data_IF_161038219181
#
_entry.id   IF_161038219181
#
_cell.length_a   1.000
_cell.length_b   1.000
_cell.length_c   1.000
_cell.angle_alpha   90.00
_cell.angle_beta   90.00
_cell.angle_gamma   90.00
#
_symmetry.space_group_name_H-M   'P 1'
#
loop_
_entity.id
_entity.type
_entity.pdbx_description
1 polymer ?
#
# COMPACT_ATOMS: atom_id res chain seq x y z
N UNK A 1 2.06 -38.90 55.10
CA UNK A 1 0.76 -38.51 54.28
C UNK A 1 1.11 -37.96 53.91
N UNK A 2 0.75 -37.72 52.45
CA UNK A 2 1.12 -36.90 50.93
C UNK A 2 -0.10 -35.78 50.98
N UNK A 3 0.13 -34.52 50.81
CA UNK A 3 -0.90 -33.91 50.35
C UNK A 3 -0.37 -33.35 49.26
N UNK A 4 -1.31 -34.35 48.15
CA UNK A 4 -1.15 -33.23 46.96
C UNK A 4 -1.84 -31.97 46.51
N UNK A 5 -1.20 -31.14 46.08
CA UNK A 5 -1.51 -29.50 45.86
C UNK A 5 -2.28 -30.04 44.50
N UNK A 6 -3.27 -29.57 44.40
CA UNK A 6 -4.56 -29.24 43.46
C UNK A 6 -3.90 -28.05 42.15
N UNK A 7 -3.47 -28.70 41.38
CA UNK A 7 -3.78 -28.22 40.21
C UNK A 7 -4.92 -27.67 40.00
N UNK A 8 -4.63 -26.41 39.81
CA UNK A 8 -5.91 -25.22 39.71
C UNK A 8 -6.21 -25.04 38.65
N UNK A 9 -7.68 -25.22 38.71
CA UNK A 9 -8.79 -25.21 37.11
C UNK A 9 -7.93 -24.20 35.85
N UNK A 10 -7.80 -23.19 36.67
CA UNK A 10 -7.39 -22.14 35.96
C UNK A 10 -5.94 -22.54 35.13
N UNK A 11 -4.79 -23.27 36.00
CA UNK A 11 -3.99 -23.87 35.31
C UNK A 11 -3.92 -25.06 34.00
N UNK A 12 -4.95 -26.10 34.43
CA UNK A 12 -6.17 -26.68 33.56
C UNK A 12 -6.38 -25.88 32.17
N UNK A 13 -7.13 -24.92 32.29
CA UNK A 13 -7.84 -24.24 31.31
C UNK A 13 -6.68 -23.34 30.37
N UNK A 14 -5.59 -22.81 31.16
CA UNK A 14 -4.54 -22.20 30.27
C UNK A 14 -3.73 -23.08 29.24
N UNK A 15 -3.55 -24.41 29.70
CA UNK A 15 -2.64 -25.10 29.76
C UNK A 15 -3.92 -26.05 28.36
N UNK A 16 -4.85 -25.60 28.19
CA UNK A 16 -5.90 -26.53 26.79
C UNK A 16 -6.01 -25.23 26.14
N UNK A 17 -5.96 -23.61 25.95
CA UNK A 17 -5.72 -22.65 25.32
C UNK A 17 -4.67 -22.45 24.39
N UNK A 18 -3.27 -22.32 25.59
CA UNK A 18 -1.95 -23.07 25.29
C UNK A 18 -1.78 -23.98 23.89
N UNK A 19 -2.43 -25.18 23.89
CA UNK A 19 -2.65 -26.37 23.14
C UNK A 19 -2.77 -25.74 21.99
N UNK A 20 -4.29 -25.38 21.83
CA UNK A 20 -5.04 -24.64 20.59
C UNK A 20 -4.39 -24.03 19.85
N UNK A 21 -3.98 -22.72 20.58
CA UNK A 21 -2.51 -21.63 20.43
C UNK A 21 -2.12 -22.24 19.45
N UNK A 22 -0.83 -23.44 19.70
CA UNK A 22 0.19 -24.16 19.23
C UNK A 22 0.01 -25.17 18.14
N UNK A 23 -1.68 -25.46 18.31
CA UNK A 23 -2.22 -25.92 16.97
C UNK A 23 -2.43 -25.39 15.65
N UNK A 24 -3.29 -24.00 16.00
CA UNK A 24 -3.36 -22.99 15.13
C UNK A 24 -1.97 -21.65 14.61
N UNK A 25 -0.67 -21.94 15.44
CA UNK A 25 0.39 -21.57 14.77
C UNK A 25 0.94 -22.17 13.98
N UNK A 26 0.85 -23.76 14.31
CA UNK A 26 1.65 -24.89 13.09
C UNK A 26 0.60 -24.89 11.69
N UNK A 27 -0.92 -24.89 11.89
CA UNK A 27 -1.39 -24.86 10.75
C UNK A 27 -0.99 -23.16 10.28
N UNK A 28 -1.13 -22.07 10.35
CA UNK A 28 -0.77 -20.74 9.96
C UNK A 28 1.04 -21.21 9.58
N UNK A 29 1.59 -21.98 10.20
CA UNK A 29 3.36 -21.97 9.43
C UNK A 29 2.94 -22.82 8.40
N UNK A 30 2.42 -23.83 8.14
CA UNK A 30 1.74 -25.35 6.85
C UNK A 30 1.34 -24.77 5.99
N UNK A 31 0.28 -23.53 6.16
CA UNK A 31 0.06 -22.65 4.97
C UNK A 31 0.84 -21.71 4.77
N UNK A 32 1.32 -21.15 5.21
CA UNK A 32 2.52 -20.08 5.04
C UNK A 32 3.71 -20.62 4.03
N UNK A 33 4.23 -22.09 4.16
CA UNK A 33 5.37 -22.98 3.81
C UNK A 33 4.84 -23.04 2.93
N UNK A 34 3.76 -23.41 2.27
CA UNK A 34 3.39 -23.94 0.74
C UNK A 34 4.33 -22.89 -0.12
N UNK A 35 4.11 -21.40 0.42
CA UNK A 35 4.41 -20.23 -0.46
C UNK A 35 6.18 -20.45 -1.00
N UNK A 36 7.14 -21.60 0.01
CA UNK A 36 8.25 -21.69 -0.45
C UNK A 36 8.52 -22.53 -1.75
N UNK A 37 6.71 -22.81 -2.13
CA UNK A 37 7.09 -23.96 -3.43
C UNK A 37 6.80 -23.07 -4.32
N UNK A 38 6.40 -22.11 -4.90
CA UNK A 38 6.48 -21.59 -5.73
C UNK A 38 7.36 -21.31 -6.55
N UNK A 39 7.72 -21.47 -7.91
CA UNK A 39 8.98 -21.38 -8.72
C UNK A 39 9.32 -20.11 -9.28
N UNK A 40 8.58 -18.45 -9.02
CA UNK A 40 8.90 -17.47 -8.91
C UNK A 40 7.69 -16.42 -8.02
N UNK A 41 8.28 -15.22 -7.96
CA UNK A 41 7.95 -14.38 -7.20
C UNK A 41 6.64 -13.93 -7.10
N UNK A 42 6.16 -14.03 -8.50
CA UNK A 42 4.64 -13.57 -8.86
C UNK A 42 3.53 -14.58 -8.30
N UNK A 43 4.01 -15.61 -8.30
CA UNK A 43 3.09 -17.05 -7.90
C UNK A 43 3.29 -17.27 -6.44
N UNK A 44 4.20 -17.06 -5.87
CA UNK A 44 4.39 -16.27 -4.47
C UNK A 44 3.63 -15.56 -3.80
N UNK A 45 3.47 -14.23 -4.36
CA UNK A 45 2.77 -13.53 -4.06
C UNK A 45 1.24 -13.67 -4.13
N UNK A 46 0.69 -13.95 -5.63
CA UNK A 46 -0.80 -14.55 -5.87
C UNK A 46 -1.34 -15.41 -5.01
N UNK A 47 -0.39 -16.27 -4.32
CA UNK A 47 -1.28 -17.49 -3.62
C UNK A 47 -1.27 -16.76 -2.00
N UNK A 48 -0.35 -15.64 -1.48
CA UNK A 48 -0.09 -15.11 -0.10
C UNK A 48 -1.44 -14.27 -0.13
N UNK A 49 -1.77 -13.64 -1.54
CA UNK A 49 -2.62 -12.88 -1.22
C UNK A 49 -4.30 -13.82 -1.18
N UNK A 50 -4.35 -14.92 -2.12
CA UNK A 50 -5.39 -15.43 -1.83
C UNK A 50 -5.36 -16.71 -0.36
N UNK A 51 -4.47 -16.96 0.24
CA UNK A 51 -4.12 -17.59 1.29
C UNK A 51 -4.50 -16.87 2.63
N UNK A 52 -3.68 -15.82 2.81
CA UNK A 52 -4.17 -14.86 4.04
C UNK A 52 -5.38 -14.39 4.01
N UNK A 53 -6.44 -13.93 3.25
CA UNK A 53 -7.21 -13.78 3.53
C UNK A 53 -8.80 -15.22 3.82
N UNK A 54 -8.31 -15.69 3.45
CA UNK A 54 -9.12 -17.25 3.55
C UNK A 54 -8.42 -17.91 5.03
N UNK A 55 -6.91 -17.63 5.62
CA UNK A 55 -6.56 -17.91 6.84
C UNK A 55 -7.38 -16.43 7.84
N UNK A 56 -7.98 -15.39 7.88
CA UNK A 56 -8.08 -14.87 8.40
C UNK A 56 -9.60 -15.07 8.12
N UNK A 57 -10.26 -15.40 7.34
CA UNK A 57 -11.68 -15.73 7.47
C UNK A 57 -11.78 -17.32 8.24
N UNK A 58 -10.79 -17.90 8.45
CA UNK A 58 -10.98 -19.32 9.16
C UNK A 58 -10.59 -19.12 10.66
N UNK A 59 -9.85 -18.32 11.12
CA UNK A 59 -9.71 -17.47 12.19
C UNK A 59 -11.01 -16.38 12.66
N UNK A 60 -11.34 -15.87 11.59
CA UNK A 60 -12.55 -14.83 12.02
C UNK A 60 -13.70 -16.32 12.36
N UNK A 61 -14.12 -17.45 11.45
CA UNK A 61 -15.01 -18.21 11.39
C UNK A 61 -14.61 -18.92 13.49
N UNK A 62 -14.02 -19.08 13.80
CA UNK A 62 -13.51 -19.54 15.39
C UNK A 62 -14.82 -19.03 16.12
N UNK A 63 -14.94 -17.79 15.84
CA UNK A 63 -16.45 -17.32 16.81
C UNK A 63 -17.85 -17.33 16.17
N UNK A 64 -18.38 -18.30 17.02
CA UNK A 64 -19.84 -18.67 16.30
C UNK A 64 -20.54 -16.86 16.42
N UNK A 65 -21.28 -16.56 15.49
CA UNK A 65 -22.33 -15.16 15.98
C UNK A 65 -22.81 -14.73 17.75
N UNK A 66 -23.37 -15.85 17.48
CA UNK A 66 -23.94 -16.17 19.56
C UNK A 66 -22.68 -15.51 20.08
N UNK A 67 -21.53 -16.14 19.61
CA UNK A 67 -20.10 -15.47 20.88
C UNK A 67 -19.89 -14.33 20.93
N UNK A 68 -19.98 -13.57 19.52
CA UNK A 68 -19.59 -12.15 19.11
C UNK A 68 -20.78 -11.56 19.85
N UNK A 69 -22.16 -11.84 19.73
CA UNK A 69 -22.79 -10.96 20.07
C UNK A 69 -22.72 -10.85 21.94
N UNK A 70 -22.24 -11.91 22.30
CA UNK A 70 -22.28 -12.00 24.03
C UNK A 70 -20.79 -11.04 24.11
N UNK A 71 -19.68 -11.38 23.68
CA UNK A 71 -18.80 -10.41 23.84
C UNK A 71 -18.97 -8.85 23.39
N UNK A 72 -19.67 -8.86 22.46
CA UNK A 72 -19.75 -7.35 22.02
C UNK A 72 -21.00 -6.57 23.10
N UNK A 73 -21.85 -7.17 23.97
CA UNK A 73 -23.18 -6.95 24.53
C UNK A 73 -21.89 -6.73 26.10
N UNK A 74 -20.65 -7.28 25.93
CA UNK A 74 -19.96 -7.11 27.38
C UNK A 74 -18.92 -6.15 27.04
N UNK A 75 -18.79 -5.34 26.20
CA UNK A 75 -18.27 -4.46 25.17
C UNK A 75 -17.09 -4.59 24.87
N UNK A 76 -16.50 -5.98 24.79
CA UNK A 76 -15.03 -6.39 24.18
C UNK A 76 -15.80 -6.49 22.38
N UNK A 77 -14.36 -5.41 21.96
CA UNK A 77 -14.30 -5.09 20.41
C UNK A 77 -13.54 -6.36 20.25
N UNK A 78 -14.31 -7.64 19.10
CA UNK A 78 -13.56 -8.65 18.58
C UNK A 78 -13.35 -8.53 17.32
N UNK A 79 -13.26 -7.67 16.67
CA UNK A 79 -12.83 -7.08 15.43
C UNK A 79 -11.45 -8.17 15.17
N UNK A 80 -11.28 -8.27 14.08
CA UNK A 80 -10.03 -8.64 13.57
C UNK A 80 -8.43 -7.64 13.81
N UNK A 81 -8.90 -6.44 13.88
CA UNK A 81 -8.19 -5.50 14.25
C UNK A 81 -7.93 -5.33 15.26
N UNK A 82 -8.78 -5.44 15.96
CA UNK A 82 -8.40 -4.95 17.67
C UNK A 82 -7.29 -6.31 18.16
N UNK A 83 -7.84 -7.74 17.27
CA UNK A 83 -6.96 -8.85 17.91
C UNK A 83 -5.74 -8.28 17.35
N UNK A 84 -5.11 -7.78 16.12
CA UNK A 84 -3.86 -7.22 15.67
C UNK A 84 -3.15 -6.55 16.52
N UNK A 85 -3.46 -5.26 17.00
CA UNK A 85 -3.09 -4.45 18.13
C UNK A 85 -2.47 -4.46 19.11
N UNK A 86 -2.28 -5.81 19.46
CA UNK A 86 -2.09 -5.95 21.02
C UNK A 86 -0.37 -6.02 21.17
N UNK A 87 0.05 -4.93 21.88
CA UNK A 87 1.38 -5.07 22.06
C UNK A 87 1.40 -5.57 23.86
N UNK A 88 2.30 -6.99 23.72
CA UNK A 88 2.28 -7.16 25.27
C UNK A 88 2.23 -9.01 24.89
N UNK A 89 3.55 -9.51 25.99
CA UNK A 89 3.80 -10.64 26.09
C UNK A 89 3.11 -11.71 25.73
N UNK A 90 2.29 -12.47 24.70
CA UNK A 90 1.94 -13.50 24.73
C UNK A 90 3.30 -14.28 23.91
N UNK A 91 4.19 -14.65 25.21
CA UNK A 91 5.14 -15.19 25.44
C UNK A 91 4.67 -16.75 25.54
N UNK A 92 5.88 -17.38 24.07
CA UNK A 92 5.81 -18.57 23.65
C UNK A 92 5.90 -19.45 25.22
N UNK A 93 6.01 -19.17 26.50
CA UNK A 93 6.07 -19.87 27.93
C UNK A 93 4.31 -20.98 27.93
N UNK A 94 4.62 -21.87 28.12
CA UNK A 94 3.53 -22.21 28.74
C UNK A 94 2.42 -22.51 29.67
N UNK A 95 3.09 -21.33 30.14
CA UNK A 95 2.82 -20.98 32.11
C UNK A 95 1.99 -19.49 31.40
N UNK A 96 2.27 -18.71 30.86
CA UNK A 96 1.76 -17.14 30.65
C UNK A 96 0.89 -16.66 29.58
N UNK A 97 0.12 -17.50 29.29
CA UNK A 97 -1.20 -16.53 28.66
C UNK A 97 -2.02 -16.06 29.75
N UNK A 98 -1.15 -14.70 30.15
CA UNK A 98 -1.89 -14.55 31.52
C UNK A 98 -3.05 -13.33 30.82
N UNK A 99 -4.68 -13.86 30.90
CA UNK A 99 -5.66 -12.78 30.77
C UNK A 99 -6.44 -12.15 31.66
N UNK A 100 -6.44 -11.25 31.63
CA UNK A 100 -6.99 -10.51 32.80
C UNK A 100 -8.37 -10.53 32.11
N UNK A 101 -8.82 -10.60 31.15
CA UNK A 101 -9.90 -10.62 29.96
C UNK A 101 -11.12 -11.52 30.66
N UNK A 102 -10.21 -12.81 31.23
CA UNK A 102 -11.55 -14.00 31.45
C UNK A 102 -11.25 -14.15 32.93
N UNK A 103 -10.69 -13.25 34.14
CA UNK A 103 -10.80 -13.14 35.41
C UNK A 103 -12.28 -11.86 35.89
N UNK A 104 -12.51 -11.05 34.47
CA UNK A 104 -13.73 -9.98 34.80
C UNK A 104 -15.07 -11.00 34.11
N UNK A 105 -15.16 -12.28 33.62
CA UNK A 105 -16.25 -12.81 33.38
C UNK A 105 -16.65 -14.05 33.94
N UNK A 106 -15.32 -14.47 35.15
CA UNK A 106 -15.98 -15.42 36.09
C UNK A 106 -16.82 -15.79 36.63
N UNK A 107 -17.62 -16.64 36.33
CA UNK A 107 -19.04 -17.46 36.63
C UNK A 107 -20.15 -17.34 35.39
N UNK A 108 -19.81 -17.20 34.13
CA UNK A 108 -20.25 -17.15 32.94
C UNK A 108 -20.31 -18.44 32.14
N UNK A 109 -20.00 -19.45 32.38
CA UNK A 109 -19.78 -19.90 31.25
C UNK A 109 -19.73 -20.15 29.71
N UNK A 110 -20.67 -19.12 29.04
CA UNK A 110 -21.06 -18.68 27.82
C UNK A 110 -20.12 -17.27 27.74
N UNK A 111 -20.04 -16.50 28.50
CA UNK A 111 -19.13 -15.53 28.15
C UNK A 111 -17.69 -15.77 28.44
N UNK A 112 -17.23 -16.66 29.72
CA UNK A 112 -16.15 -17.60 29.60
C UNK A 112 -15.36 -18.12 28.54
N UNK A 113 -16.41 -19.39 27.36
CA UNK A 113 -16.24 -19.59 26.20
C UNK A 113 -16.07 -18.89 25.39
N UNK A 114 -16.88 -17.61 25.15
CA UNK A 114 -16.73 -17.15 24.25
C UNK A 114 -15.25 -16.26 24.59
N UNK A 115 -14.78 -15.91 25.41
CA UNK A 115 -13.32 -15.11 25.95
C UNK A 115 -12.32 -16.37 25.71
N UNK A 116 -12.33 -17.73 25.48
CA UNK A 116 -11.55 -18.47 25.36
C UNK A 116 -11.11 -18.54 23.96
N UNK A 117 -12.45 -18.82 23.03
CA UNK A 117 -12.14 -18.56 21.69
C UNK A 117 -11.65 -17.12 20.84
N UNK A 118 -12.01 -15.76 21.95
CA UNK A 118 -11.72 -14.64 21.23
C UNK A 118 -9.89 -14.87 21.22
N UNK A 119 -9.77 -15.50 22.42
CA UNK A 119 -8.08 -15.50 22.39
C UNK A 119 -7.35 -16.00 21.82
N UNK A 120 -7.62 -17.05 21.05
CA UNK A 120 -7.94 -17.89 20.11
C UNK A 120 -7.33 -17.18 18.83
N UNK A 121 -8.73 -16.43 18.77
CA UNK A 121 -9.16 -15.52 17.33
C UNK A 121 -7.32 -14.19 17.46
N UNK A 122 -7.26 -13.79 18.42
CA UNK A 122 -6.64 -12.47 18.90
C UNK A 122 -4.64 -13.00 18.83
N UNK A 123 -4.73 -14.58 19.21
CA UNK A 123 -3.42 -15.33 19.31
C UNK A 123 -2.89 -15.31 17.46
N UNK A 124 -3.89 -15.97 17.03
CA UNK A 124 -3.59 -16.21 15.37
C UNK A 124 -3.67 -15.19 14.36
N UNK A 125 -4.37 -13.97 14.95
CA UNK A 125 -4.46 -12.75 14.11
C UNK A 125 -2.89 -11.75 14.26
N UNK A 126 -2.60 -11.64 15.62
CA UNK A 126 -1.16 -11.52 15.80
C UNK A 126 0.04 -12.40 15.33
N UNK A 127 -0.24 -13.54 14.86
CA UNK A 127 0.91 -14.38 14.68
C UNK A 127 0.92 -14.24 12.96
N UNK A 128 -0.46 -14.77 12.36
CA UNK A 128 -0.16 -14.30 10.75
C UNK A 128 0.09 -12.67 10.61
N UNK A 129 0.13 -11.76 11.49
CA UNK A 129 0.34 -10.50 10.82
C UNK A 129 2.00 -10.08 11.53
N UNK A 130 2.77 -11.09 12.35
CA UNK A 130 3.81 -11.00 12.14
C UNK A 130 4.46 -12.07 10.92
N UNK A 131 3.78 -13.22 10.92
CA UNK A 131 4.51 -13.50 10.22
C UNK A 131 4.49 -12.80 8.21
N UNK A 132 3.22 -12.49 8.06
CA UNK A 132 3.21 -11.74 6.91
C UNK A 132 4.17 -10.60 6.57
N UNK A 133 4.57 -9.39 8.33
CA UNK A 133 5.63 -8.82 8.25
C UNK A 133 7.03 -9.67 8.35
N UNK A 134 7.24 -10.76 8.65
CA UNK A 134 8.49 -11.36 8.26
C UNK A 134 8.65 -11.69 6.82
N UNK A 135 7.49 -11.82 6.48
CA UNK A 135 7.86 -12.64 4.59
C UNK A 135 7.76 -11.29 4.22
N UNK A 136 7.54 -9.77 4.30
CA UNK A 136 7.21 -8.34 4.05
C UNK A 136 8.88 -8.04 4.24
N UNK A 137 9.54 -8.68 5.22
CA UNK A 137 11.48 -8.03 5.03
C UNK A 137 11.98 -9.07 4.66
N UNK A 138 11.60 -10.33 4.16
CA UNK A 138 12.33 -11.39 3.12
C UNK A 138 12.35 -11.64 1.89
N UNK A 139 11.03 -10.92 1.64
CA UNK A 139 10.55 -11.10 0.54
C UNK A 139 9.96 -9.66 -0.37
N UNK A 140 10.24 -8.47 0.30
CA UNK A 140 9.96 -6.95 0.19
C UNK A 140 10.25 -7.02 -1.17
N UNK A 141 9.08 -6.20 -1.86
CA UNK A 141 9.44 -6.24 -3.19
C UNK A 141 10.24 -4.85 -3.02
N UNK A 142 11.53 -4.30 -3.80
CA UNK A 142 12.42 -3.71 -3.95
C UNK A 142 11.78 -2.54 -4.88
N UNK A 143 11.69 -1.35 -4.39
CA UNK A 143 11.43 -0.35 -5.92
C UNK A 143 12.68 -0.24 -6.70
N UNK A 144 12.48 -0.30 -8.05
CA UNK A 144 13.38 0.20 -9.29
C UNK A 144 13.68 1.56 -8.95
N UNK A 145 15.40 2.06 -8.03
CA UNK A 145 15.39 3.39 -7.85
C UNK A 145 15.49 4.30 -9.30
N UNK A 146 14.70 5.71 -9.66
CA UNK A 146 14.63 6.05 -10.85
C UNK A 146 15.99 6.46 -11.31
N UNK A 147 16.15 6.20 -12.93
CA UNK A 147 17.25 6.73 -13.86
C UNK A 147 16.71 7.40 -14.67
N UNK A 148 17.85 8.03 -15.74
CA UNK A 148 17.11 8.71 -16.53
C UNK A 148 16.93 7.59 -17.80
N UNK A 149 17.17 7.14 -18.28
CA UNK A 149 17.02 5.50 -18.95
C UNK A 149 15.60 4.80 -18.91
N UNK A 150 15.17 5.22 -17.11
CA UNK A 150 14.02 4.57 -17.17
C UNK A 150 12.83 5.32 -17.89
N UNK A 151 13.13 6.60 -18.80
CA UNK A 151 12.07 7.48 -19.32
C UNK A 151 12.15 7.12 -21.08
N UNK A 152 13.27 6.21 -20.81
CA UNK A 152 12.87 5.67 -22.47
C UNK A 152 12.31 4.37 -22.39
N UNK A 153 11.86 3.88 -21.31
CA UNK A 153 11.43 2.13 -21.71
C UNK A 153 9.90 2.60 -22.24
N UNK A 154 9.04 1.14 -22.13
CA UNK A 154 7.79 1.53 -22.26
C UNK A 154 7.01 1.66 -21.12
N UNK A 155 6.54 2.64 -20.90
CA UNK A 155 6.02 3.49 -19.55
C UNK A 155 5.32 2.00 -18.50
N UNK A 156 5.11 0.91 -19.17
CA UNK A 156 4.37 -0.47 -17.92
C UNK A 156 5.58 -1.61 -18.59
N UNK A 157 5.58 -2.25 -16.94
CA UNK A 157 6.00 -3.61 -17.11
C UNK A 157 5.31 -4.73 -15.97
N UNK A 158 5.64 -6.20 -16.21
CA UNK A 158 4.99 -6.84 -15.66
C UNK A 158 6.22 -6.96 -13.96
N UNK A 159 5.84 -7.87 -13.39
CA UNK A 159 6.82 -8.51 -12.37
C UNK A 159 8.15 -9.01 -13.00
N UNK A 160 8.21 -9.68 -14.28
CA UNK A 160 9.65 -10.10 -14.49
C UNK A 160 10.02 -9.04 -15.56
N UNK A 161 9.67 -7.56 -15.33
CA UNK A 161 10.49 -6.58 -16.27
C UNK A 161 10.22 -6.46 -17.89
N UNK A 162 9.19 -7.48 -18.19
CA UNK A 162 9.15 -7.35 -19.72
C UNK A 162 7.97 -5.94 -19.27
N UNK A 163 7.51 -5.81 -21.08
CA UNK A 163 6.82 -4.79 -21.33
C UNK A 163 5.08 -5.07 -21.49
N UNK A 164 4.24 -4.05 -20.45
CA UNK A 164 2.80 -4.34 -20.42
C UNK A 164 2.35 -3.75 -22.03
N UNK A 165 1.82 -4.08 -23.32
CA UNK A 165 1.51 -3.27 -24.24
C UNK A 165 0.11 -2.59 -24.03
N UNK A 166 -0.50 -1.98 -24.20
CA UNK A 166 -1.59 -1.45 -24.34
C UNK A 166 -1.87 -1.37 -25.71
N UNK A 167 -2.86 -2.15 -25.52
CA UNK A 167 -3.96 -2.15 -27.36
C UNK A 167 -5.03 -2.05 -27.64
N UNK A 168 -5.44 -1.42 -26.17
CA UNK A 168 -6.80 -0.17 -26.65
C UNK A 168 -6.69 0.67 -25.27
N UNK A 169 -7.17 1.78 -25.78
CA UNK A 169 -7.12 3.37 -24.69
C UNK A 169 -9.01 3.35 -24.73
N UNK A 170 -9.34 4.22 -24.15
CA UNK A 170 -10.66 4.25 -24.07
C UNK A 170 -10.59 5.74 -23.96
N UNK A 171 -11.52 6.88 -23.29
CA UNK A 171 -11.73 8.26 -23.26
C UNK A 171 -11.44 8.09 -21.59
N UNK A 172 -10.46 9.62 -21.80
CA UNK A 172 -10.15 9.77 -20.20
C UNK A 172 -11.87 9.86 -19.50
N UNK A 173 -11.46 9.27 -18.51
CA UNK A 173 -12.37 10.05 -17.04
C UNK A 173 -12.24 11.62 -17.13
N UNK A 174 -13.47 12.19 -16.45
CA UNK A 174 -13.74 13.85 -16.53
C UNK A 174 -12.36 14.28 -15.27
N UNK A 175 -11.36 15.37 -15.95
CA UNK A 175 -10.71 16.37 -14.64
C UNK A 175 -11.67 16.83 -13.66
N UNK A 176 -11.14 17.66 -13.34
CA UNK A 176 -11.47 18.08 -11.98
C UNK A 176 -12.36 19.56 -12.95
N UNK A 177 -12.02 20.23 -14.41
CA UNK A 177 -13.15 20.74 -14.05
C UNK A 177 -13.89 20.48 -15.62
N UNK A 178 -13.99 18.97 -15.49
CA UNK A 178 -15.30 17.73 -16.07
C UNK A 178 -14.99 17.88 -17.34
N UNK A 179 -13.44 18.18 -17.97
CA UNK A 179 -13.30 17.98 -19.51
C UNK A 179 -12.80 16.85 -19.45
N UNK A 180 -13.27 16.32 -20.72
CA UNK A 180 -12.40 14.82 -21.48
C UNK A 180 -11.58 14.90 -22.48
N UNK A 181 -10.06 14.24 -21.58
CA UNK A 181 -9.07 14.55 -22.69
C UNK A 181 -9.03 13.14 -23.66
N UNK A 182 -8.83 13.58 -25.15
CA UNK A 182 -8.53 12.87 -26.30
C UNK A 182 -7.13 11.49 -25.81
N UNK A 183 -7.34 10.19 -26.10
CA UNK A 183 -6.55 9.72 -25.86
C UNK A 183 -5.03 10.22 -27.20
N UNK A 184 -5.15 10.81 -28.15
CA UNK A 184 -4.27 11.22 -28.95
C UNK A 184 -3.44 12.00 -28.19
N UNK A 185 -3.79 12.43 -27.24
CA UNK A 185 -2.63 13.63 -26.26
C UNK A 185 -1.61 12.64 -25.64
N UNK A 186 -1.76 11.31 -25.27
CA UNK A 186 -0.97 10.60 -24.39
C UNK A 186 -0.04 9.22 -25.39
N UNK A 187 -0.96 9.44 -26.99
CA UNK A 187 -0.74 8.32 -27.71
C UNK A 187 0.86 8.26 -27.75
N UNK A 188 2.07 9.05 -28.00
CA UNK A 188 3.22 9.35 -28.30
C UNK A 188 3.92 8.52 -27.44
N UNK A 189 3.37 8.51 -25.74
CA UNK A 189 4.56 7.99 -24.98
C UNK A 189 3.89 6.66 -24.26
N UNK A 190 2.81 5.87 -25.11
CA UNK A 190 2.28 4.53 -25.28
C UNK A 190 2.25 3.75 -26.22
N UNK A 191 2.77 4.34 -27.47
CA UNK A 191 3.14 3.99 -28.96
C UNK A 191 4.06 2.67 -28.44
N UNK A 192 4.02 1.49 -28.36
CA UNK A 192 4.49 0.23 -28.90
C UNK A 192 5.63 0.49 -30.11
N UNK A 193 5.37 1.28 -31.24
CA UNK A 193 6.15 1.09 -31.81
C UNK A 193 7.50 2.50 -32.34
N UNK A 194 6.69 2.98 -30.60
CA UNK A 194 7.66 4.25 -30.73
C UNK A 194 9.82 3.84 -29.91
N UNK A 195 10.83 4.00 -30.59
CA UNK A 195 11.84 3.49 -29.82
C UNK A 195 11.81 4.18 -28.47
N UNK A 196 12.52 3.64 -27.44
CA UNK A 196 13.43 3.90 -26.50
C UNK A 196 13.87 5.15 -26.49
N UNK A 197 14.35 5.77 -27.17
CA UNK A 197 15.39 6.89 -28.05
C UNK A 197 13.73 8.09 -28.11
N UNK A 198 13.32 7.56 -28.29
CA UNK A 198 12.03 8.81 -29.15
C UNK A 198 11.23 9.03 -27.49
N UNK A 199 10.81 8.19 -26.69
CA UNK A 199 9.86 8.12 -25.49
C UNK A 199 11.30 9.03 -24.72
N UNK A 200 12.53 8.86 -24.32
CA UNK A 200 13.33 9.67 -22.99
C UNK A 200 13.27 10.96 -24.20
N UNK A 201 13.87 10.86 -25.55
CA UNK A 201 13.81 12.58 -25.83
C UNK A 201 12.50 13.52 -26.20
N UNK A 202 11.65 12.68 -25.77
CA UNK A 202 10.33 13.51 -25.67
C UNK A 202 10.07 13.74 -24.47
N UNK A 203 10.39 12.86 -23.34
CA UNK A 203 10.43 13.43 -22.06
C UNK A 203 11.56 14.65 -21.89
N UNK A 204 12.70 14.57 -22.17
CA UNK A 204 14.06 15.29 -21.73
C UNK A 204 13.85 16.47 -22.74
N UNK A 205 12.93 17.02 -24.02
CA UNK A 205 12.20 17.97 -24.60
C UNK A 205 11.78 18.80 -23.81
N UNK A 206 11.17 18.34 -22.70
CA UNK A 206 10.07 18.89 -21.80
C UNK A 206 9.94 19.28 -20.26
N UNK A 207 10.58 18.22 -19.78
CA UNK A 207 10.96 17.77 -18.27
C UNK A 207 12.51 17.35 -18.60
N UNK A 208 13.41 17.86 -16.99
CA UNK A 208 14.83 17.45 -16.27
C UNK A 208 13.68 17.20 -15.01
N UNK A 209 14.91 15.79 -14.40
CA UNK A 209 15.00 15.52 -13.07
C UNK A 209 16.41 15.92 -12.45
N UNK A 210 16.07 17.25 -10.92
CA UNK A 210 17.75 17.20 -10.69
C UNK A 210 17.21 17.36 -9.08
N UNK A 211 18.11 17.48 -8.51
CA UNK A 211 18.40 17.81 -7.10
C UNK A 211 17.55 18.99 -6.82
N UNK A 212 16.68 19.43 -5.61
CA UNK A 212 16.11 20.21 -5.61
C UNK A 212 17.37 21.03 -4.59
N UNK A 213 17.38 22.63 -4.55
CA UNK A 213 17.98 23.18 -4.50
C UNK A 213 17.15 24.50 -3.24
N UNK A 214 17.84 24.93 -2.64
CA UNK A 214 17.17 26.43 -1.70
C UNK A 214 16.46 27.20 -2.23
N UNK A 215 16.63 27.76 -3.70
CA UNK A 215 16.06 28.05 -4.62
C UNK A 215 14.98 27.99 -5.37
N UNK A 216 14.46 26.62 -5.11
CA UNK A 216 13.58 25.69 -5.61
C UNK A 216 12.42 25.57 -4.98
N UNK A 217 12.28 25.75 -3.36
CA UNK A 217 11.24 25.48 -2.31
C UNK A 217 10.22 26.72 -2.60
N UNK A 218 8.96 26.35 -2.40
CA UNK A 218 8.51 27.17 -2.10
C UNK A 218 7.77 27.95 -1.19
N UNK A 219 8.10 26.80 0.03
CA UNK A 219 8.01 27.33 1.38
C UNK A 219 9.07 27.45 1.88
N UNK A 220 9.75 27.87 2.92
CA UNK A 220 10.98 27.37 3.72
C UNK A 220 11.07 26.39 4.60
N UNK A 221 9.91 26.25 4.92
CA UNK A 221 9.60 25.02 5.72
C UNK A 221 9.46 23.78 5.10
N UNK A 222 9.27 23.60 3.69
CA UNK A 222 10.26 22.77 2.87
C UNK A 222 11.55 22.14 2.51
N UNK A 223 12.25 22.60 3.57
CA UNK A 223 13.57 22.40 4.18
C UNK A 223 14.27 20.76 3.98
N UNK A 224 13.17 19.46 4.35
CA UNK A 224 13.14 18.43 4.10
C UNK A 224 13.45 17.65 2.27
N UNK A 225 12.64 18.50 1.79
CA UNK A 225 12.99 18.31 0.04
C UNK A 225 14.46 18.74 -0.37
N UNK A 226 15.31 19.28 -0.02
CA UNK A 226 16.82 19.84 -0.37
C UNK A 226 17.70 18.56 -0.43
N UNK A 227 18.05 18.56 -1.67
CA UNK A 227 18.57 17.34 -1.60
C UNK A 227 18.29 16.25 -2.36
N UNK A 228 16.43 16.28 -2.03
CA UNK A 228 16.09 15.36 -3.10
C UNK A 228 15.31 15.81 -4.49
N UNK A 229 14.67 14.77 -4.83
CA UNK A 229 14.65 14.80 -6.50
C UNK A 229 13.72 15.94 -6.89
N UNK A 230 13.45 16.69 -7.91
CA UNK A 230 12.36 17.48 -8.51
C UNK A 230 12.35 17.26 -9.98
N UNK A 231 10.80 17.45 -10.26
CA UNK A 231 10.97 17.43 -11.70
C UNK A 231 10.81 18.93 -12.22
N UNK A 232 11.51 19.32 -13.02
CA UNK A 232 11.19 20.15 -13.64
C UNK A 232 10.94 20.91 -15.16
N UNK A 233 10.29 22.06 -15.62
CA UNK A 233 10.45 22.31 -17.12
C UNK A 233 11.81 22.60 -17.18
N UNK A 234 12.06 21.76 -19.17
CA UNK A 234 13.14 22.74 -19.56
C UNK A 234 12.64 23.67 -20.64
N UNK A 235 11.61 24.02 -20.91
CA UNK A 235 10.69 24.75 -21.95
C UNK A 235 9.47 25.00 -21.06
N UNK A 236 8.58 26.04 -21.63
CA UNK A 236 7.42 26.95 -21.42
C UNK A 236 6.64 25.45 -21.68
N UNK A 237 5.28 25.36 -21.14
CA UNK A 237 4.73 24.06 -21.18
C UNK A 237 3.21 24.78 -20.93
N UNK A 238 2.42 24.66 -21.83
CA UNK A 238 1.02 25.01 -22.29
C UNK A 238 -0.24 24.53 -21.15
N UNK A 239 -1.23 25.54 -20.53
CA UNK A 239 -2.32 24.72 -19.81
C UNK A 239 -3.34 23.48 -21.25
N UNK A 240 -3.09 22.92 -20.48
CA UNK A 240 -3.83 21.54 -21.11
C UNK A 240 -2.78 20.59 -21.72
N UNK A 241 -1.39 20.85 -21.67
CA UNK A 241 -0.55 20.31 -22.87
C UNK A 241 -0.50 19.12 -21.53
N UNK A 242 -0.08 18.05 -22.41
CA UNK A 242 0.16 16.52 -21.98
C UNK A 242 1.83 16.71 -21.48
N UNK A 243 2.22 15.98 -20.54
CA UNK A 243 3.36 16.16 -19.37
C UNK A 243 3.78 14.76 -19.49
N UNK A 244 3.45 14.18 -19.78
CA UNK A 244 3.27 12.27 -19.65
C UNK A 244 2.56 11.61 -19.09
N UNK A 245 2.95 10.06 -19.23
CA UNK A 245 2.82 9.13 -18.58
C UNK A 245 2.81 8.70 -16.90
N UNK A 246 2.47 7.80 -16.18
CA UNK A 246 2.99 7.82 -15.15
C UNK A 246 3.54 6.25 -15.59
N UNK A 247 4.73 5.79 -15.15
CA UNK A 247 5.29 4.63 -15.63
C UNK A 247 5.56 3.99 -14.17
N UNK A 248 5.70 2.72 -14.89
CA UNK A 248 6.20 1.67 -13.77
C UNK A 248 5.90 0.58 -13.43
N UNK A 249 6.13 -0.44 -12.77
CA UNK A 249 5.90 -1.75 -12.48
C UNK A 249 4.66 -1.83 -12.25
N UNK A 250 3.47 -2.56 -12.97
CA UNK A 250 2.12 -2.95 -12.98
C UNK A 250 2.04 -3.85 -12.05
N UNK A 251 1.55 -3.36 -11.05
CA UNK A 251 1.60 -4.94 -9.57
C UNK A 251 -0.06 -5.28 -9.03
N UNK A 252 -0.25 -6.57 -8.76
CA UNK A 252 -1.26 -6.84 -8.64
C UNK A 252 -1.83 -6.68 -6.86
N UNK A 253 -3.06 -6.69 -6.15
CA UNK A 253 -2.51 -6.20 -5.09
C UNK A 253 -2.31 -7.08 -3.91
N UNK A 254 -1.55 -8.20 -4.45
CA UNK A 254 -0.83 -8.78 -3.86
C UNK A 254 0.93 -8.16 -3.68
N UNK A 255 1.12 -8.12 -4.88
CA UNK A 255 2.53 -7.35 -4.86
C UNK A 255 2.82 -6.08 -4.03
N UNK A 256 1.80 -5.16 -4.30
CA UNK A 256 0.78 -4.38 -3.41
C UNK A 256 1.44 -4.18 -2.12
N UNK A 257 0.63 -5.45 -1.30
CA UNK A 257 1.26 -5.47 -0.28
C UNK A 257 2.22 -5.85 0.41
N UNK A 258 3.32 -6.56 -0.30
CA UNK A 258 4.76 -7.01 -0.20
C UNK A 258 5.58 -5.77 -0.83
N UNK A 259 5.10 -4.51 -1.14
CA UNK A 259 6.54 -3.24 -1.38
C UNK A 259 6.96 -2.85 0.25
N UNK A 260 8.15 -2.74 0.12
CA UNK A 260 9.42 -2.34 1.01
C UNK A 260 8.94 -1.28 1.27
N UNK A 261 8.46 -0.44 -0.06
CA UNK A 261 7.83 1.07 0.31
C UNK A 261 6.49 1.23 -0.70
N UNK A 262 5.63 1.94 -0.25
CA UNK A 262 4.37 2.32 -1.12
C UNK A 262 4.94 3.73 -1.53
N UNK A 263 5.69 4.72 -1.59
CA UNK A 263 5.66 5.92 -1.96
C UNK A 263 5.62 6.64 -3.33
N UNK A 264 5.40 5.53 -3.98
CA UNK A 264 5.47 5.52 -5.60
C UNK A 264 4.75 4.93 -6.43
N UNK A 265 3.79 4.26 -5.28
CA UNK A 265 2.68 3.51 -5.67
C UNK A 265 1.30 4.25 -6.06
N UNK A 266 0.71 4.00 -7.40
CA UNK A 266 -0.59 4.55 -7.55
C UNK A 266 -1.50 3.70 -7.43
N UNK A 267 -2.35 4.16 -7.24
CA UNK A 267 -3.97 2.86 -7.57
C UNK A 267 -4.13 2.91 -9.54
N UNK A 268 -4.31 2.16 -10.10
CA UNK A 268 -4.70 1.92 -10.87
C UNK A 268 -6.04 0.71 -11.27
N UNK A 269 -6.90 0.94 -10.89
CA UNK A 269 -8.48 0.68 -11.12
C UNK A 269 -9.36 1.16 -12.22
N UNK A 270 -9.68 0.18 -13.00
CA UNK A 270 -10.54 -0.02 -14.27
C UNK A 270 -12.05 -1.18 -13.71
N UNK A 271 -12.83 -0.44 -13.38
CA UNK A 271 -14.02 -1.08 -13.02
C UNK A 271 -14.12 -1.63 -12.02
N UNK A 272 -14.08 -2.47 -12.47
CA UNK A 272 -14.07 -3.96 -10.83
C UNK A 272 -12.59 -4.37 -10.91
N UNK A 273 -11.53 -4.50 -11.78
CA UNK A 273 -10.11 -4.80 -11.72
C UNK A 273 -9.75 -3.96 -11.25
N UNK A 274 -8.79 -4.23 -9.77
CA UNK A 274 -7.38 -3.32 -9.00
C UNK A 274 -6.41 -3.68 -9.44
N UNK A 275 -5.48 -2.76 -10.08
CA UNK A 275 -4.19 -3.28 -9.65
C UNK A 275 -3.73 -1.63 -9.05
N UNK A 276 -2.08 -1.74 -9.43
CA UNK A 276 -1.25 -0.30 -8.69
C UNK A 276 -0.16 -0.64 -9.58
N UNK A 277 0.20 0.87 -9.61
CA UNK A 277 1.70 0.95 -10.45
C UNK A 277 2.70 1.63 -9.28
N UNK A 278 3.97 0.86 -9.34
CA UNK A 278 5.01 1.73 -8.47
C UNK A 278 5.78 2.21 -9.65
N UNK A 279 5.92 3.30 -9.05
CA UNK A 279 6.48 4.56 -10.19
C UNK A 279 7.97 4.79 -10.29
N UNK A 280 8.30 4.72 -11.95
CA UNK A 280 10.06 4.28 -12.06
C UNK A 280 10.13 5.37 -12.89
N UNK A 281 9.36 5.92 -13.59
CA UNK A 281 9.67 7.01 -14.29
C UNK A 281 10.05 8.62 -13.96
N UNK A 282 10.69 9.55 -14.58
CA UNK A 282 10.50 10.88 -14.14
C UNK A 282 9.32 11.41 -13.59
N UNK A 283 8.31 11.28 -14.08
CA UNK A 283 6.82 11.35 -13.47
C UNK A 283 6.66 11.24 -11.86
N UNK A 284 7.28 10.04 -11.57
CA UNK A 284 6.96 9.35 -10.00
C UNK A 284 8.07 10.43 -9.29
N UNK A 285 8.75 11.10 -9.68
CA UNK A 285 9.87 11.96 -8.79
C UNK A 285 9.10 13.58 -9.01
N UNK A 286 7.51 13.58 -9.20
CA UNK A 286 7.21 14.90 -9.00
C UNK A 286 6.64 14.85 -7.49
N UNK A 287 7.26 16.40 -6.84
CA UNK A 287 6.47 16.43 -5.25
C UNK A 287 5.07 17.10 -5.16
N UNK A 288 4.61 16.66 -3.79
CA UNK A 288 3.27 17.54 -3.58
C UNK A 288 3.95 18.69 -2.61
N UNK A 289 2.44 19.53 -2.81
CA UNK A 289 2.80 20.90 -2.11
C UNK A 289 2.05 20.80 -0.78
N UNK A 290 2.50 20.90 0.58
CA UNK A 290 1.86 20.96 1.90
C UNK A 290 1.41 22.47 2.27
N UNK A 291 0.58 22.44 2.96
CA UNK A 291 0.30 23.79 3.78
C UNK A 291 0.32 23.52 5.57
N UNK A 292 1.31 24.01 6.16
CA UNK A 292 1.79 23.88 7.48
C UNK A 292 0.73 24.61 8.66
N UNK A 293 0.52 24.19 9.94
CA UNK A 293 0.28 25.13 10.63
C UNK A 293 0.99 25.80 11.61
N UNK A 294 0.83 26.71 12.59
CA UNK A 294 1.03 27.36 13.67
C UNK A 294 2.45 27.24 14.19
N UNK A 295 2.54 25.67 14.09
CA UNK A 295 3.34 24.84 14.60
C UNK A 295 4.80 24.47 13.70
N UNK A 296 4.16 24.90 12.58
CA UNK A 296 5.43 23.97 11.39
C UNK A 296 5.51 23.00 11.09
N UNK A 297 4.62 22.39 11.45
CA UNK A 297 3.72 20.83 11.07
C UNK A 297 2.98 21.08 9.46
N UNK A 298 3.08 19.72 9.18
CA UNK A 298 2.16 19.90 7.89
C UNK A 298 0.90 18.76 8.15
N UNK A 299 -0.09 19.87 8.15
CA UNK A 299 -1.26 19.98 8.31
C UNK A 299 -2.09 19.27 7.33
N UNK A 300 -1.66 19.45 5.93
CA UNK A 300 -2.56 19.28 4.72
C UNK A 300 -1.88 19.17 3.67
N UNK A 301 -2.36 18.76 2.41
CA UNK A 301 -2.22 18.88 0.92
C UNK A 301 -2.64 20.24 0.45
N UNK A 302 -1.60 21.54 0.06
CA UNK A 302 -2.29 22.49 -0.21
C UNK A 302 -3.64 22.23 -1.16
N UNK A 303 -4.46 23.45 -1.32
CA UNK A 303 -5.78 23.63 -2.52
C UNK A 303 -4.90 23.48 -3.64
N UNK A 304 -4.40 24.54 -3.87
CA UNK A 304 -3.82 25.46 -4.95
C UNK A 304 -2.89 25.51 -5.58
N UNK A 305 -1.74 25.14 -5.32
CA UNK A 305 -0.38 24.86 -5.39
C UNK A 305 -0.45 23.68 -6.59
N UNK A 306 -0.62 23.12 -7.19
CA UNK A 306 -0.39 22.66 -8.14
C UNK A 306 -0.56 22.86 -9.52
N UNK A 307 0.36 22.51 -10.32
CA UNK A 307 0.38 22.91 -11.47
C UNK A 307 0.20 21.86 -12.93
N UNK A 308 0.26 20.57 -12.46
CA UNK A 308 -0.35 19.49 -12.96
C UNK A 308 -1.37 18.61 -12.05
N UNK A 309 -1.94 18.01 -12.91
CA UNK A 309 -3.17 17.19 -12.71
C UNK A 309 -3.26 15.66 -13.10
N UNK A 310 -3.54 14.25 -12.20
CA UNK A 310 -3.59 13.41 -12.96
C UNK A 310 -4.76 13.07 -13.52
N UNK A 311 -5.03 12.93 -14.97
CA UNK A 311 -5.82 12.10 -16.33
C UNK A 311 -6.17 10.77 -15.93
N UNK A 312 -7.17 10.01 -15.79
CA UNK A 312 -7.29 8.78 -15.82
C UNK A 312 -7.97 8.73 -17.05
N UNK A 313 -6.79 7.47 -17.84
CA UNK A 313 -7.63 6.56 -18.97
C UNK A 313 -7.98 5.03 -18.86
N UNK A 314 -8.81 4.08 -19.04
CA UNK A 314 -8.99 2.95 -19.01
C UNK A 314 -8.38 2.02 -20.26
N UNK A 315 -7.26 1.32 -19.66
CA UNK A 315 -6.88 0.59 -20.83
C UNK A 315 -6.91 -0.99 -20.90
N UNK A 316 -6.84 -1.43 -21.79
CA UNK A 316 -6.33 -2.72 -22.11
C UNK A 316 -5.20 -3.39 -22.43
N UNK A 317 -4.30 -4.50 -22.01
CA UNK A 317 -3.31 -5.11 -22.58
C UNK A 317 -3.13 -6.05 -23.27
N UNK A 318 -2.10 -6.00 -23.97
CA UNK A 318 -1.55 -7.55 -24.40
C UNK A 318 -1.53 -8.66 -23.82
N UNK A 319 -1.29 -8.93 -22.68
CA UNK A 319 -1.14 -10.20 -21.95
C UNK A 319 -2.71 -10.77 -21.78
N UNK A 320 -4.01 -9.29 -21.68
CA UNK A 320 -4.98 -9.36 -21.42
C UNK A 320 -5.06 -8.82 -19.58
N UNK A 321 -6.12 -8.52 -19.29
CA UNK A 321 -6.27 -7.40 -18.63
C UNK A 321 -6.84 -6.27 -18.27
N UNK A 322 -7.37 -5.62 -17.83
CA UNK A 322 -8.16 -4.05 -18.16
C UNK A 322 -7.23 -3.33 -16.49
N UNK A 323 -6.92 -1.97 -16.56
CA UNK A 323 -6.02 -1.39 -16.02
C UNK A 323 -6.41 0.31 -16.05
N UNK A 324 -6.09 1.27 -15.38
CA UNK A 324 -6.32 2.55 -15.52
C UNK A 324 -5.03 3.27 -15.86
N UNK A 325 -4.40 3.97 -16.69
CA UNK A 325 -3.08 4.94 -16.44
C UNK A 325 -3.41 6.47 -16.07
N UNK A 326 -2.48 6.79 -15.81
CA UNK A 326 -2.48 8.10 -15.58
C UNK A 326 -1.60 8.82 -16.33
N UNK A 327 -2.14 9.71 -16.88
CA UNK A 327 -1.76 10.77 -17.44
C UNK A 327 -1.24 12.58 -17.00
N UNK A 328 -0.44 12.79 -17.19
CA UNK A 328 -0.05 14.37 -16.05
C UNK A 328 -0.56 15.42 -17.26
N UNK A 329 -1.62 16.50 -16.88
CA UNK A 329 -1.22 17.62 -17.98
C UNK A 329 -1.25 18.68 -17.10
N UNK A 330 -0.80 20.11 -17.88
CA UNK A 330 -1.07 20.96 -16.90
C UNK A 330 -1.69 21.81 -16.92
N UNK A 331 -2.07 22.24 -15.57
CA UNK A 331 -3.71 23.40 -15.44
C UNK A 331 -3.49 24.37 -15.86
N UNK A 332 -2.58 25.20 -16.22
CA UNK A 332 -1.75 26.47 -16.40
C UNK A 332 -1.15 26.50 -16.94
N UNK A 333 -0.40 27.88 -17.72
CA UNK A 333 1.18 27.69 -18.33
C UNK A 333 1.56 27.72 -17.50
N UNK A 334 2.90 27.28 -17.43
CA UNK A 334 4.08 26.93 -16.67
C UNK A 334 5.18 26.97 -17.48
N UNK A 335 6.01 28.30 -16.96
CA UNK A 335 7.60 28.64 -17.74
C UNK A 335 8.27 27.68 -17.37
N UNK A 336 9.14 28.01 -18.14
CA UNK A 336 11.10 27.08 -18.20
C UNK A 336 11.57 27.28 -16.47
N UNK A 337 11.89 26.34 -16.46
CA UNK A 337 12.52 26.20 -14.92
C UNK A 337 11.62 25.89 -13.74
N UNK A 338 10.50 26.30 -14.08
CA UNK A 338 9.28 25.68 -12.99
C UNK A 338 9.11 24.53 -12.27
N UNK A 339 9.07 24.02 -10.92
CA UNK A 339 8.98 22.56 -11.05
C UNK A 339 7.71 22.07 -11.14
N UNK A 340 7.34 21.18 -11.02
CA UNK A 340 6.00 20.15 -11.20
C UNK A 340 5.67 19.66 -10.17
N UNK A 341 4.37 20.42 -9.78
CA UNK A 341 3.73 19.79 -8.39
C UNK A 341 2.65 19.22 -8.90
N UNK A 342 1.67 17.77 -8.07
CA UNK A 342 0.63 17.42 -8.04
C UNK A 342 0.00 17.07 -6.75
N UNK A 343 -0.96 16.33 -6.57
CA UNK A 343 -1.97 16.65 -5.72
C UNK A 343 -2.20 15.16 -5.29
N UNK A 344 -1.35 14.44 -4.21
CA UNK A 344 -1.30 12.99 -4.20
C UNK A 344 -2.71 12.60 -3.76
N UNK A 345 -3.64 13.60 -3.17
CA UNK A 345 -5.03 13.23 -2.58
C UNK A 345 -4.96 12.28 -1.20
N UNK A 346 -3.95 12.81 -0.70
CA UNK A 346 -3.82 12.21 0.92
C UNK A 346 -5.04 13.15 1.44
N UNK A 347 -5.72 11.71 2.26
CA UNK A 347 -6.43 12.94 3.41
C UNK A 347 -5.45 13.57 4.32
N UNK A 348 -6.34 14.35 5.61
CA UNK A 348 -5.27 15.34 6.04
C UNK A 348 -4.70 14.15 7.68
N UNK A 349 -5.36 13.06 7.45
CA UNK A 349 -4.70 11.96 8.63
C UNK A 349 -3.50 11.40 7.67
N UNK A 350 -3.68 10.91 6.61
CA UNK A 350 -2.45 10.15 5.71
C UNK A 350 -1.39 12.04 6.20
N UNK A 351 -1.46 12.86 5.96
CA UNK A 351 -0.72 13.98 5.32
C UNK A 351 0.38 14.07 7.11
N UNK A 352 -0.68 13.73 8.03
CA UNK A 352 0.01 13.99 9.55
C UNK A 352 0.58 12.17 9.96
N UNK A 353 0.40 11.35 9.44
CA UNK A 353 0.86 10.36 9.27
C UNK A 353 2.31 10.04 8.88
N UNK A 354 2.31 10.33 6.97
CA UNK A 354 3.50 10.47 6.45
C UNK A 354 4.35 11.39 6.47
N UNK A 355 4.05 12.59 6.98
CA UNK A 355 4.71 14.08 6.80
C UNK A 355 4.84 14.64 7.68
N UNK A 356 4.33 14.14 8.99
CA UNK A 356 3.63 15.25 10.50
C UNK A 356 4.74 14.22 11.51
N UNK A 357 5.35 12.71 11.28
CA UNK A 357 6.63 12.73 12.25
C UNK A 357 8.03 13.79 11.80
N UNK A 358 8.15 14.65 12.43
CA UNK A 358 9.63 15.25 12.81
C UNK A 358 10.92 14.41 11.70
N UNK A 359 11.39 15.08 11.06
CA UNK A 359 12.88 14.66 10.84
C UNK A 359 13.82 14.96 11.60
#
# INVERSE_FOLDING_TARGET
MSAVISISENSVRASRIATECRRLREYIHLRLNDVDEFPNVAEQHEFLFEMVPALRGEIQGILTPAMRAALQAAGVDVSWEAGAQVEGELTDDENSIRCDIMDNFRGNAELERACEMWLLVRYGAYWLLKEFHGLQVHCAIERLPYSPELDGRYPFRDAESRPVMIRKIWQSQPTASGEVVSADAVWPLIDPLATAQARMAHYHSMLQCRLIEAGDLQDPRESSLLGERGVFTVRPVQKGECVGVYGGRLMTPAMYFMLRSDSFAISSISGAAVSFLDGENILAMMNTSLEYDESGRCARQSPDAYNVEPVAFDVESDIGGKFSIRAFFATRDIPAGVELRWNYRYSDDMVRQVFGRRL
#
